data_IF_924331293729
#
_entry.id   IF_924331293729
#
_cell.length_a   1.000
_cell.length_b   1.000
_cell.length_c   1.000
_cell.angle_alpha   90.00
_cell.angle_beta   90.00
_cell.angle_gamma   90.00
#
_symmetry.space_group_name_H-M   'P 1'
#
loop_
_entity.id
_entity.type
_entity.pdbx_description
1 polymer ?
#
# COMPACT_ATOMS: atom_id res chain seq x y z
N UNK A 1 -27.95 16.83 7.75
CA UNK A 1 -28.34 16.68 6.07
C UNK A 1 -27.16 16.82 5.00
N UNK A 2 -26.68 17.71 5.07
CA UNK A 2 -25.69 18.28 4.40
C UNK A 2 -24.60 17.22 3.74
N UNK A 3 -24.28 16.32 4.74
CA UNK A 3 -22.77 15.76 4.73
C UNK A 3 -23.53 14.38 3.97
N UNK A 4 -24.88 13.71 4.08
CA UNK A 4 -24.95 12.64 3.08
C UNK A 4 -25.26 12.95 1.43
N UNK A 5 -25.59 14.27 1.68
CA UNK A 5 -25.72 14.54 -0.25
C UNK A 5 -24.00 15.08 -0.96
N UNK A 6 -23.34 15.15 0.10
CA UNK A 6 -22.13 15.39 -0.57
C UNK A 6 -21.27 14.03 -0.14
N UNK A 7 -21.56 13.07 0.80
CA UNK A 7 -21.24 12.30 0.60
C UNK A 7 -21.03 10.97 -0.63
N UNK A 8 -22.44 11.34 -0.94
CA UNK A 8 -23.32 10.37 -2.42
C UNK A 8 -22.73 10.72 -4.02
N UNK A 9 -22.05 12.38 -3.47
CA UNK A 9 -21.96 12.74 -5.31
C UNK A 9 -20.19 13.34 -5.11
N UNK A 10 -19.44 13.50 -3.86
CA UNK A 10 -18.14 13.83 -3.70
C UNK A 10 -17.19 12.83 -4.04
N UNK A 11 -17.70 11.45 -3.05
CA UNK A 11 -16.45 10.65 -3.24
C UNK A 11 -15.91 9.95 -4.49
N UNK A 12 -17.59 9.89 -5.53
CA UNK A 12 -17.10 9.42 -6.76
C UNK A 12 -16.52 10.19 -7.80
N UNK A 13 -16.09 11.62 -7.69
CA UNK A 13 -15.65 12.82 -8.51
C UNK A 13 -14.31 12.59 -7.56
N UNK A 14 -14.13 12.42 -6.46
CA UNK A 14 -13.01 12.85 -5.54
C UNK A 14 -11.96 11.87 -6.19
N UNK A 15 -12.38 10.16 -6.07
CA UNK A 15 -12.09 8.64 -6.59
C UNK A 15 -11.68 9.12 -8.14
N UNK A 16 -12.27 9.33 -8.87
CA UNK A 16 -12.15 9.80 -10.58
C UNK A 16 -10.86 10.46 -10.59
N UNK A 17 -10.96 12.03 -9.85
CA UNK A 17 -9.76 12.72 -10.37
C UNK A 17 -8.46 12.15 -9.74
N UNK A 18 -8.60 11.48 -8.32
CA UNK A 18 -7.16 10.85 -7.85
C UNK A 18 -7.01 10.03 -8.99
N UNK A 19 -7.72 9.40 -9.54
CA UNK A 19 -7.10 8.28 -10.23
C UNK A 19 -6.72 8.98 -11.30
N UNK A 20 -7.01 9.81 -11.87
CA UNK A 20 -7.18 10.52 -13.36
C UNK A 20 -5.40 10.89 -13.09
N UNK A 21 -5.20 11.92 -12.16
CA UNK A 21 -4.19 12.04 -11.50
C UNK A 21 -2.97 11.58 -11.52
N UNK A 22 -3.42 10.00 -11.06
CA UNK A 22 -2.41 8.83 -10.76
C UNK A 22 -1.60 8.37 -12.24
N UNK A 23 -2.93 8.45 -13.05
CA UNK A 23 -2.87 7.81 -14.26
C UNK A 23 -1.52 8.74 -15.29
N UNK A 24 -2.04 10.05 -15.20
CA UNK A 24 -0.95 10.98 -15.42
C UNK A 24 0.27 11.19 -15.19
N UNK A 25 0.32 10.91 -13.44
CA UNK A 25 1.75 10.74 -13.35
C UNK A 25 2.44 9.78 -13.67
N UNK A 26 1.94 8.18 -13.92
CA UNK A 26 2.33 6.85 -14.40
C UNK A 26 3.03 7.46 -15.84
N UNK A 27 2.34 8.64 -16.90
CA UNK A 27 2.82 8.63 -18.19
C UNK A 27 4.20 9.56 -18.39
N UNK A 28 4.56 10.10 -16.77
CA UNK A 28 5.74 11.23 -17.06
C UNK A 28 6.93 10.12 -16.80
N UNK A 29 7.98 10.95 -17.77
CA UNK A 29 9.47 10.21 -17.62
C UNK A 29 10.06 9.81 -16.09
N UNK A 30 9.59 9.52 -14.92
CA UNK A 30 10.26 10.06 -14.06
C UNK A 30 9.31 8.89 -12.61
N UNK A 31 10.16 8.18 -11.77
CA UNK A 31 9.40 7.31 -10.89
C UNK A 31 8.77 8.14 -9.73
N UNK A 32 7.46 8.01 -9.66
CA UNK A 32 6.76 8.76 -9.10
C UNK A 32 6.32 7.75 -7.15
N UNK A 33 6.67 8.18 -6.41
CA UNK A 33 6.62 7.82 -5.18
C UNK A 33 5.43 8.46 -4.15
N UNK A 34 4.51 7.70 -3.96
CA UNK A 34 3.80 8.41 -2.56
C UNK A 34 3.50 7.98 -1.12
N UNK A 35 3.48 8.26 -0.41
CA UNK A 35 3.62 8.09 1.15
C UNK A 35 1.73 7.62 1.72
N UNK A 36 1.45 7.19 2.59
CA UNK A 36 -0.03 7.40 3.04
C UNK A 36 0.33 6.97 3.77
N UNK A 37 -0.70 7.32 5.54
CA UNK A 37 -0.79 6.96 6.62
C UNK A 37 -1.91 5.72 6.30
N UNK A 38 -1.87 4.77 7.06
CA UNK A 38 -2.20 3.27 6.76
C UNK A 38 -3.75 3.42 7.33
N UNK A 39 -4.50 2.95 7.67
CA UNK A 39 -6.16 2.56 7.83
C UNK A 39 -6.76 1.10 7.54
N UNK A 40 -6.93 0.60 8.81
CA UNK A 40 -7.47 -0.78 8.54
C UNK A 40 -9.20 -1.16 7.64
N UNK A 41 -9.37 -1.92 7.32
CA UNK A 41 -10.51 -2.21 6.72
C UNK A 41 -10.83 -3.45 7.48
N UNK A 42 -12.35 -2.59 7.71
CA UNK A 42 -13.31 -3.33 8.70
C UNK A 42 -14.11 -4.60 8.18
N UNK A 43 -14.54 -5.16 8.36
CA UNK A 43 -16.23 -5.77 7.88
C UNK A 43 -17.14 -5.22 8.74
N UNK A 44 -17.88 -4.59 8.09
CA UNK A 44 -19.18 -3.72 8.82
C UNK A 44 -20.00 -4.12 9.73
N UNK A 45 -20.17 -6.11 9.49
CA UNK A 45 -21.07 -6.43 9.86
C UNK A 45 -20.40 -7.01 11.53
N UNK A 46 -19.08 -7.26 11.24
CA UNK A 46 -18.54 -7.91 12.60
C UNK A 46 -17.66 -7.05 12.82
N UNK A 47 -17.00 -6.20 12.49
CA UNK A 47 -16.39 -5.07 13.16
C UNK A 47 -15.15 -5.60 13.20
N UNK A 48 -14.67 -6.89 12.38
CA UNK A 48 -13.26 -7.75 12.26
C UNK A 48 -12.50 -6.83 11.42
N UNK A 49 -11.12 -6.99 11.45
CA UNK A 49 -10.44 -6.73 10.12
C UNK A 49 -10.77 -7.63 9.37
N UNK A 50 -10.84 -7.52 8.29
CA UNK A 50 -10.86 -8.37 6.99
C UNK A 50 -9.61 -8.40 6.04
N UNK A 51 -9.56 -7.53 5.78
CA UNK A 51 -8.57 -7.47 4.51
C UNK A 51 -6.94 -6.86 4.86
N UNK A 52 -6.82 -6.42 6.31
CA UNK A 52 -5.64 -5.64 7.13
C UNK A 52 -5.96 -4.21 6.37
N UNK A 53 -4.73 -3.80 6.69
CA UNK A 53 -4.09 -2.65 6.65
C UNK A 53 -3.71 -1.86 5.67
N UNK A 54 -4.46 -0.83 4.89
CA UNK A 54 -3.86 -0.34 3.22
C UNK A 54 -3.87 1.02 3.62
N UNK A 55 -4.02 1.61 2.62
CA UNK A 55 -3.29 3.29 2.61
C UNK A 55 -4.86 3.54 3.19
N UNK A 56 -4.42 5.41 3.64
CA UNK A 56 -5.41 6.04 4.06
C UNK A 56 -5.82 6.45 3.20
N UNK A 57 -6.68 6.54 2.27
CA UNK A 57 -7.53 6.94 0.99
C UNK A 57 -8.76 7.43 1.54
N UNK A 58 -9.61 8.58 1.05
CA UNK A 58 -10.96 8.69 1.28
C UNK A 58 -11.81 7.47 0.29
N UNK A 59 -12.92 7.06 1.10
CA UNK A 59 -13.79 6.39 0.70
C UNK A 59 -13.83 4.91 0.84
N UNK A 60 -14.05 3.46 0.28
CA UNK A 60 -13.73 2.28 0.55
C UNK A 60 -13.18 1.42 -0.71
N UNK A 61 -13.49 2.38 -1.44
CA UNK A 61 -12.86 1.82 -3.06
C UNK A 61 -11.71 2.22 -3.49
N UNK A 62 -11.34 3.37 -3.16
CA UNK A 62 -10.14 3.59 -3.41
C UNK A 62 -8.95 3.15 -3.42
N UNK A 63 -8.98 3.13 -1.72
CA UNK A 63 -7.68 1.62 -1.69
C UNK A 63 -7.48 0.70 -2.08
N UNK A 64 -8.44 0.04 -2.78
CA UNK A 64 -8.41 -1.22 -3.56
C UNK A 64 -8.29 -0.57 -4.81
N UNK A 65 -8.50 0.09 -5.57
CA UNK A 65 -7.72 0.96 -6.66
C UNK A 65 -6.72 1.47 -6.91
N UNK A 66 -6.16 2.08 -6.09
CA UNK A 66 -5.01 2.21 -5.98
C UNK A 66 -3.61 1.31 -5.54
N UNK A 67 -4.24 -0.24 -5.26
CA UNK A 67 -3.40 -1.42 -5.57
C UNK A 67 -3.38 -1.90 -7.15
N UNK A 68 -4.38 -1.31 -7.74
CA UNK A 68 -4.15 -1.68 -9.37
C UNK A 68 -3.55 -0.84 -9.66
N UNK A 69 -3.38 0.79 -9.53
CA UNK A 69 -3.08 1.56 -10.12
C UNK A 69 -1.41 2.25 -10.10
N UNK A 70 -1.10 1.46 -9.16
CA UNK A 70 0.83 1.14 -8.52
C UNK A 70 1.38 -0.05 -9.43
N UNK A 71 2.92 0.57 -9.48
CA UNK A 71 3.86 -0.78 -9.61
C UNK A 71 3.72 -1.98 -8.75
N UNK A 72 4.16 -0.86 -7.32
CA UNK A 72 4.83 -1.36 -6.11
C UNK A 72 3.83 -0.65 -5.05
N UNK A 73 3.80 -1.44 -4.20
CA UNK A 73 3.07 -1.20 -2.96
C UNK A 73 3.50 -1.49 -1.77
N UNK A 74 4.05 -0.96 -0.63
CA UNK A 74 4.80 -1.45 0.05
C UNK A 74 4.51 -0.88 1.61
N UNK A 75 4.13 -1.80 3.08
CA UNK A 75 3.89 -1.42 4.11
C UNK A 75 5.09 -1.44 4.73
N UNK A 76 5.56 -0.18 5.51
CA UNK A 76 6.70 0.44 6.29
C UNK A 76 6.43 -0.44 7.46
N UNK A 77 6.71 -1.60 8.44
CA UNK A 77 6.48 -1.58 9.52
C UNK A 77 8.25 -1.75 10.76
N UNK A 78 7.80 -1.95 11.44
CA UNK A 78 8.86 -2.31 12.96
C UNK A 78 9.26 -3.70 13.41
N UNK A 79 9.81 -4.28 13.28
CA UNK A 79 9.86 -5.38 13.40
C UNK A 79 11.41 -5.48 14.82
N UNK A 80 11.25 -6.45 15.35
CA UNK A 80 12.62 -7.30 16.01
C UNK A 80 13.79 -7.32 15.10
N UNK A 81 14.90 -7.21 15.20
CA UNK A 81 16.01 -7.06 14.30
C UNK A 81 16.70 -8.61 15.16
N UNK A 82 17.25 -9.67 14.09
CA UNK A 82 17.46 -10.56 13.90
C UNK A 82 18.33 -11.10 15.28
N UNK A 83 19.42 -10.23 14.96
CA UNK A 83 20.82 -10.40 15.46
C UNK A 83 21.04 -9.67 16.87
N UNK A 84 19.85 -8.62 16.89
CA UNK A 84 19.95 -8.19 18.67
C UNK A 84 18.88 -8.32 19.40
N UNK A 85 19.20 -8.29 21.15
CA UNK A 85 18.17 -8.37 21.78
C UNK A 85 17.47 -7.04 21.92
N UNK A 86 15.91 -7.06 21.67
CA UNK A 86 15.69 -5.88 21.91
C UNK A 86 15.58 -4.44 21.02
N UNK A 87 16.62 -4.51 19.79
CA UNK A 87 16.92 -3.60 18.75
C UNK A 87 15.62 -3.48 17.68
N UNK A 88 14.97 -2.59 17.44
CA UNK A 88 13.79 -2.74 16.34
C UNK A 88 14.44 -2.04 14.72
N UNK A 89 14.41 -2.69 13.79
CA UNK A 89 14.39 -2.08 12.12
C UNK A 89 13.32 -2.13 11.44
N UNK A 90 13.42 -0.79 10.68
CA UNK A 90 12.38 -0.41 9.90
C UNK A 90 12.62 -1.24 8.95
N UNK A 91 11.99 -1.80 8.35
CA UNK A 91 11.74 -2.95 7.16
C UNK A 91 10.24 -2.42 5.95
N UNK A 92 10.36 -3.22 5.28
CA UNK A 92 9.28 -3.17 4.12
C UNK A 92 9.06 -4.56 3.64
N UNK A 93 7.62 -4.56 3.87
CA UNK A 93 6.30 -5.84 3.09
C UNK A 93 6.44 -5.11 1.86
N UNK A 94 7.07 -5.74 0.73
CA UNK A 94 7.22 -5.79 -0.26
C UNK A 94 5.60 -7.00 -0.84
N UNK A 95 5.47 -7.78 -0.10
CA UNK A 95 4.34 -8.62 -1.07
C UNK A 95 3.61 -9.60 0.40
N UNK A 96 2.63 -9.44 -0.23
CA UNK A 96 1.58 -10.19 0.81
C UNK A 96 0.56 -11.64 0.32
N UNK A 97 0.90 -12.09 -0.45
CA UNK A 97 0.70 -13.03 -1.77
C UNK A 97 -0.09 -14.32 0.00
N UNK A 98 -1.06 -14.36 -0.26
CA UNK A 98 -1.15 -15.44 0.85
C UNK A 98 -1.09 -17.13 0.27
N UNK A 99 -0.68 -17.20 -1.32
CA UNK A 99 -0.47 -18.79 -2.03
C UNK A 99 1.16 -18.80 -1.65
N UNK A 100 2.01 -17.60 -1.67
CA UNK A 100 3.43 -17.76 -1.57
C UNK A 100 3.76 -17.92 0.25
N UNK A 101 2.92 -16.98 0.76
CA UNK A 101 3.91 -16.72 2.24
C UNK A 101 2.87 -17.02 3.41
N UNK A 102 1.38 -18.08 2.99
CA UNK A 102 0.14 -18.08 3.99
C UNK A 102 -0.23 -16.70 4.53
N UNK A 103 -1.42 -17.11 5.31
CA UNK A 103 -2.44 -16.05 5.25
C UNK A 103 -2.11 -15.56 6.67
N UNK A 104 -0.87 -15.47 7.26
CA UNK A 104 -0.30 -14.46 7.90
C UNK A 104 -0.45 -12.87 8.22
N UNK A 105 -1.09 -12.33 6.56
CA UNK A 105 -0.74 -10.51 6.45
C UNK A 105 -1.90 -9.84 6.58
N UNK A 106 -2.18 -8.89 7.19
CA UNK A 106 -3.06 -8.16 7.01
C UNK A 106 -2.88 -7.15 6.34
N UNK A 107 -1.88 -7.03 5.72
CA UNK A 107 -1.26 -5.58 4.98
C UNK A 107 -1.47 -6.02 3.57
N UNK A 108 -1.74 -4.64 2.88
CA UNK A 108 -2.06 -4.61 1.52
C UNK A 108 -0.60 -4.41 1.09
N UNK A 109 0.37 -5.10 0.51
CA UNK A 109 1.60 -4.99 -0.02
C UNK A 109 1.08 -6.02 -1.63
N UNK A 110 1.93 -5.11 -2.46
CA UNK A 110 2.15 -5.59 -4.01
C UNK A 110 3.52 -5.00 -4.45
N UNK A 111 3.79 -6.39 -5.05
CA UNK A 111 4.74 -6.01 -6.51
C UNK A 111 4.83 -6.56 -7.71
N UNK A 112 4.65 -5.56 -8.75
CA UNK A 112 4.08 -6.61 -10.09
C UNK A 112 5.25 -6.96 -10.52
N UNK A 113 6.42 -6.38 -10.15
CA UNK A 113 8.10 -6.62 -10.86
C UNK A 113 8.60 -8.16 -11.48
N UNK A 114 7.86 -9.12 -10.61
CA UNK A 114 8.79 -10.03 -10.59
C UNK A 114 9.82 -10.54 -10.22
N UNK A 115 10.47 -9.17 -9.43
CA UNK A 115 11.59 -9.00 -9.20
C UNK A 115 12.54 -9.73 -7.93
N UNK A 116 13.46 -9.97 -7.88
CA UNK A 116 14.29 -10.61 -6.86
C UNK A 116 14.61 -9.58 -5.42
N UNK A 117 13.52 -9.22 -5.18
CA UNK A 117 13.70 -8.72 -4.10
C UNK A 117 12.82 -9.83 -2.78
N UNK A 118 13.05 -9.56 -1.39
CA UNK A 118 12.94 -10.29 0.02
C UNK A 118 10.71 -9.82 0.07
N UNK A 119 10.59 -10.99 0.63
CA UNK A 119 9.36 -10.09 1.27
C UNK A 119 9.18 -9.05 2.30
N UNK A 120 10.87 -8.98 3.33
CA UNK A 120 10.87 -7.97 3.75
C UNK A 120 12.23 -7.41 3.49
N UNK A 121 12.19 -5.84 3.02
CA UNK A 121 13.16 -5.49 2.75
C UNK A 121 13.86 -4.45 3.40
N UNK A 122 15.04 -3.89 4.24
CA UNK A 122 15.37 -2.90 4.59
C UNK A 122 14.72 -1.66 4.32
N UNK A 123 14.61 -0.97 5.03
CA UNK A 123 13.72 0.53 4.54
C UNK A 123 14.85 1.64 4.28
N UNK A 124 15.24 0.94 3.28
CA UNK A 124 16.12 2.06 2.25
C UNK A 124 15.87 2.09 0.84
N UNK A 125 15.01 3.54 0.88
CA UNK A 125 14.59 3.73 -0.34
C UNK A 125 15.40 3.71 -1.53
N UNK A 126 16.38 3.84 -1.57
CA UNK A 126 17.41 4.20 -2.29
C UNK A 126 17.31 2.74 -3.30
N UNK A 127 18.06 1.68 -1.95
CA UNK A 127 18.63 0.47 -1.96
C UNK A 127 17.66 -0.41 -2.96
N UNK A 128 16.06 -0.24 -2.40
CA UNK A 128 15.01 -0.56 -2.95
C UNK A 128 14.90 -0.34 -4.70
N UNK A 129 14.45 0.94 -4.69
CA UNK A 129 14.72 1.42 -6.06
C UNK A 129 15.77 0.52 -6.83
N UNK A 130 16.97 0.87 -6.91
CA UNK A 130 18.13 0.15 -7.33
C UNK A 130 17.35 -1.00 -7.63
N UNK A 131 17.30 -1.87 -6.28
CA UNK A 131 16.91 -3.58 -6.81
C UNK A 131 15.72 -3.82 -7.76
N UNK A 132 14.89 -2.37 -7.85
CA UNK A 132 14.04 -3.02 -8.71
C UNK A 132 14.04 -2.23 -10.19
N UNK A 133 15.42 -2.25 -10.53
CA UNK A 133 15.81 -1.13 -11.55
C UNK A 133 15.55 0.07 -12.11
N UNK A 134 15.37 0.96 -11.04
CA UNK A 134 14.88 2.10 -11.53
C UNK A 134 16.77 3.21 -10.91
N UNK A 135 17.27 3.51 -11.95
CA UNK A 135 18.24 3.90 -12.05
C UNK A 135 18.06 5.54 -11.14
#
# INVERSE_FOLDING_TARGET
QYTSIMELGLYPMVTHRYIEVHSKLKQMPFTFVSTFAEKDAYDEQTRKVIIGTGPKLIGKELPSMMAGEVDGMFHCEQRPRPDSQGELEHVWLTDNDPQIFGNEVPYVAKRRFGLKVARYEPADGLALLRKIGVN
#
